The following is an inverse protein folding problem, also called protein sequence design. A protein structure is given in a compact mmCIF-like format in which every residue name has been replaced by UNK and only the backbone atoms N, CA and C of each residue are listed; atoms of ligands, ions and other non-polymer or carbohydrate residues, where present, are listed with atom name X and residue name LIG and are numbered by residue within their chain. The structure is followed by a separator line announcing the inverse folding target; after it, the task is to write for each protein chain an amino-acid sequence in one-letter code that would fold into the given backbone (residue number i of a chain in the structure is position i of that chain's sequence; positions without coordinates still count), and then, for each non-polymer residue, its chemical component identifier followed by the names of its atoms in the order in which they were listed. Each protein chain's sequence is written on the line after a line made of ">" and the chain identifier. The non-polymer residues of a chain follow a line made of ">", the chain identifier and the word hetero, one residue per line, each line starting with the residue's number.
data_IF_038091744751
#
_entry.id   IF_038091744751
#
_cell.length_a   1.000
_cell.length_b   1.000
_cell.length_c   1.000
_cell.angle_alpha   90.00
_cell.angle_beta   90.00
_cell.angle_gamma   90.00
#
_symmetry.space_group_name_H-M   'P 1'
#
loop_
_entity.id
_entity.type
_entity.pdbx_description
1 polymer ?
#
# COMPACT_ATOMS: atom_id res chain seq x y z
N UNK A 1 34.61 -18.80 -6.86
CA UNK A 1 34.57 -18.02 -8.08
C UNK A 1 33.78 -17.88 -8.97
N UNK A 2 32.77 -16.48 -8.75
CA UNK A 2 31.84 -16.46 -9.74
C UNK A 2 32.18 -16.41 -11.04
N UNK A 3 31.20 -17.18 -11.63
CA UNK A 3 30.77 -17.51 -13.01
C UNK A 3 30.02 -16.43 -13.54
N UNK A 4 30.95 -15.72 -13.99
CA UNK A 4 30.08 -14.61 -15.04
C UNK A 4 29.09 -15.08 -15.87
N UNK A 5 27.93 -15.09 -15.39
CA UNK A 5 26.69 -15.38 -16.70
C UNK A 5 27.34 -14.28 -17.80
N UNK A 6 27.75 -14.73 -18.88
CA UNK A 6 27.77 -13.77 -20.44
C UNK A 6 25.93 -13.99 -20.78
N UNK A 7 25.29 -12.93 -20.78
CA UNK A 7 23.85 -12.63 -21.18
C UNK A 7 24.29 -12.62 -22.51
N UNK A 8 24.15 -13.93 -23.47
CA UNK A 8 23.78 -13.20 -25.02
C UNK A 8 22.84 -13.19 -25.64
N UNK A 9 22.18 -11.56 -26.20
CA UNK A 9 21.42 -11.74 -26.59
C UNK A 9 19.94 -12.28 -27.38
N UNK A 10 20.62 -13.68 -28.02
CA UNK A 10 20.27 -14.82 -28.45
C UNK A 10 19.67 -16.02 -27.89
N UNK A 11 20.36 -15.98 -26.30
CA UNK A 11 19.94 -17.10 -25.25
C UNK A 11 18.75 -16.91 -24.78
N UNK A 12 17.28 -17.90 -25.11
CA UNK A 12 16.27 -17.62 -24.22
C UNK A 12 16.18 -16.80 -23.25
N UNK A 13 15.86 -16.09 -22.46
CA UNK A 13 16.15 -15.74 -21.45
C UNK A 13 15.49 -16.08 -20.08
N UNK A 14 13.95 -16.65 -20.48
CA UNK A 14 13.11 -17.74 -19.84
C UNK A 14 13.66 -18.24 -18.78
N UNK A 15 14.65 -19.62 -18.89
CA UNK A 15 15.30 -20.39 -17.98
C UNK A 15 15.64 -19.96 -16.84
N UNK A 16 16.39 -18.54 -17.16
CA UNK A 16 17.60 -17.69 -16.31
C UNK A 16 16.67 -17.28 -15.69
N UNK A 17 15.79 -16.39 -16.31
CA UNK A 17 14.59 -15.74 -14.95
C UNK A 17 13.45 -16.56 -14.34
N UNK A 18 13.34 -17.83 -14.66
CA UNK A 18 12.48 -18.92 -14.43
C UNK A 18 13.48 -19.14 -12.72
N UNK A 19 14.62 -19.10 -13.24
CA UNK A 19 15.76 -20.34 -11.90
C UNK A 19 15.50 -18.76 -10.82
N UNK A 20 16.33 -17.89 -11.19
CA UNK A 20 16.30 -16.87 -10.34
C UNK A 20 14.73 -16.32 -9.68
N UNK A 21 13.78 -16.00 -10.36
CA UNK A 21 12.21 -16.22 -9.43
C UNK A 21 11.69 -17.66 -8.78
N UNK A 22 12.64 -18.15 -9.11
CA UNK A 22 12.08 -19.57 -7.98
C UNK A 22 12.68 -19.25 -6.92
N UNK A 23 14.48 -19.20 -7.01
CA UNK A 23 15.16 -18.35 -5.66
C UNK A 23 13.93 -17.46 -4.39
N UNK A 24 13.32 -16.66 -5.42
CA UNK A 24 12.92 -15.68 -4.64
C UNK A 24 11.32 -16.03 -4.44
N UNK A 25 10.82 -17.50 -4.33
CA UNK A 25 9.86 -17.57 -4.13
C UNK A 25 9.78 -17.85 -2.61
N UNK A 26 10.47 -18.31 -2.14
CA UNK A 26 10.58 -18.24 -0.79
C UNK A 26 9.99 -16.79 0.24
N UNK A 27 10.48 -15.77 -0.54
CA UNK A 27 10.24 -14.72 0.10
C UNK A 27 8.80 -13.79 -0.65
N UNK A 28 8.17 -14.70 -1.28
CA UNK A 28 6.44 -14.13 -1.52
C UNK A 28 5.51 -13.92 -0.37
N UNK A 29 5.56 -12.70 -0.87
CA UNK A 29 3.95 -12.64 0.01
C UNK A 29 2.84 -13.23 0.02
N UNK A 30 1.96 -13.71 1.10
CA UNK A 30 0.88 -14.34 0.31
C UNK A 30 -0.18 -13.17 0.22
N UNK A 31 -1.22 -14.67 -1.13
CA UNK A 31 -1.71 -13.82 -1.71
C UNK A 31 -3.02 -13.33 -1.15
N UNK A 32 -3.19 -14.04 -0.06
CA UNK A 32 -3.62 -13.16 0.75
C UNK A 32 -3.85 -12.24 1.84
N UNK A 33 -2.46 -11.82 1.60
CA UNK A 33 -1.97 -10.33 2.53
C UNK A 33 -1.95 -9.41 1.39
N UNK A 34 -2.42 -9.49 0.16
CA UNK A 34 -1.99 -8.50 -0.92
C UNK A 34 -3.25 -8.18 -0.70
N UNK A 35 -3.60 -6.49 -0.72
CA UNK A 35 -4.77 -5.90 -1.45
C UNK A 35 -4.77 -5.77 -2.94
N UNK A 36 -5.99 -6.90 -3.28
CA UNK A 36 -6.13 -6.90 -4.42
C UNK A 36 -6.72 -5.68 -5.38
N UNK A 37 -6.60 -5.64 -6.60
CA UNK A 37 -7.17 -4.31 -7.50
C UNK A 37 -8.56 -3.86 -7.05
N UNK A 38 -8.44 -2.53 -6.28
CA UNK A 38 -9.95 -2.51 -6.32
C UNK A 38 -10.73 -1.86 -7.11
N UNK A 39 -11.83 -1.26 -7.91
CA UNK A 39 -13.07 -0.83 -8.60
C UNK A 39 -13.91 -0.38 -7.76
N UNK A 40 -13.74 1.27 -8.52
CA UNK A 40 -14.79 2.24 -7.43
C UNK A 40 -15.69 2.51 -8.35
N UNK A 41 -16.67 3.02 -7.88
CA UNK A 41 -17.98 3.65 -8.96
C UNK A 41 -17.66 5.12 -8.77
N UNK A 42 -17.98 6.16 -9.71
CA UNK A 42 -17.92 7.46 -10.00
C UNK A 42 -18.20 8.36 -9.07
N UNK A 43 -19.14 7.97 -7.85
CA UNK A 43 -19.35 8.51 -6.64
C UNK A 43 -18.09 8.35 -5.69
N UNK A 44 -18.22 7.21 -5.35
CA UNK A 44 -17.19 6.21 -4.63
C UNK A 44 -15.39 7.16 -4.86
N UNK A 45 -15.26 7.39 -6.27
CA UNK A 45 -13.89 8.15 -7.01
C UNK A 45 -13.55 9.49 -6.39
N UNK A 46 -15.16 10.34 -6.72
CA UNK A 46 -15.52 11.42 -6.78
C UNK A 46 -14.60 11.67 -4.76
N UNK A 47 -15.57 10.69 -3.71
CA UNK A 47 -15.41 11.01 -2.27
C UNK A 47 -13.84 10.49 -2.23
N UNK A 48 -13.55 9.57 -2.52
CA UNK A 48 -11.99 9.04 -2.17
C UNK A 48 -11.02 9.97 -2.99
N UNK A 49 -11.04 10.86 -3.74
CA UNK A 49 -10.08 11.54 -4.04
C UNK A 49 -10.14 13.45 -2.99
N UNK A 50 -11.46 13.53 -2.61
CA UNK A 50 -11.03 14.50 -1.83
C UNK A 50 -10.68 13.93 -0.31
N UNK A 51 -11.35 13.05 0.17
CA UNK A 51 -10.72 12.46 1.30
C UNK A 51 -9.31 12.23 1.44
N UNK A 52 -8.58 11.30 0.06
CA UNK A 52 -7.18 10.92 -0.40
C UNK A 52 -6.63 11.62 0.23
N UNK A 53 -6.68 13.41 -0.55
CA UNK A 53 -5.79 14.55 -0.95
C UNK A 53 -5.44 15.38 0.70
N UNK A 54 -6.68 15.36 0.77
CA UNK A 54 -6.47 15.99 2.75
C UNK A 54 -5.61 15.28 3.38
N UNK A 55 -6.30 13.39 3.82
CA UNK A 55 -5.82 12.53 4.59
C UNK A 55 -4.16 12.32 4.25
N UNK A 56 -3.79 12.59 3.24
CA UNK A 56 -2.19 12.83 2.76
C UNK A 56 -1.25 13.32 2.77
N UNK A 57 -2.17 14.38 2.39
CA UNK A 57 -1.22 15.86 2.75
C UNK A 57 -0.88 16.29 4.47
N UNK A 58 -1.76 15.59 5.46
CA UNK A 58 -1.57 15.65 7.06
C UNK A 58 -0.73 14.62 7.26
N UNK A 59 -1.00 13.45 6.70
CA UNK A 59 0.04 12.39 6.75
C UNK A 59 1.70 12.39 6.55
N UNK A 60 1.69 13.19 5.30
CA UNK A 60 3.04 13.20 4.71
C UNK A 60 3.69 14.59 6.06
N UNK A 61 3.04 15.56 6.20
CA UNK A 61 3.33 16.82 7.29
C UNK A 61 4.00 16.28 8.23
N UNK A 62 2.94 15.34 9.25
CA UNK A 62 2.96 14.42 10.53
C UNK A 62 3.95 13.83 10.47
N UNK A 63 4.73 12.59 9.29
CA UNK A 63 5.73 12.13 9.38
C UNK A 63 6.73 13.26 9.24
N UNK A 64 6.94 14.38 9.15
CA UNK A 64 8.16 15.02 8.74
C UNK A 64 8.33 15.53 10.74
N UNK A 65 7.41 15.85 11.13
CA UNK A 65 7.07 16.21 12.31
C UNK A 65 7.59 15.42 13.41
N UNK A 66 7.26 14.25 13.35
CA UNK A 66 7.38 12.80 14.37
C UNK A 66 8.90 12.92 14.01
N UNK A 67 10.05 12.56 12.69
CA UNK A 67 10.82 12.46 12.09
C UNK A 67 11.89 13.19 12.88
N UNK A 68 11.54 14.70 12.71
CA UNK A 68 12.41 15.89 13.08
C UNK A 68 12.27 16.06 14.61
N UNK A 69 11.58 14.97 15.70
CA UNK A 69 11.10 15.27 16.68
C UNK A 69 10.41 16.72 17.09
N UNK A 70 9.83 17.43 15.99
CA UNK A 70 8.69 18.69 16.44
C UNK A 70 7.58 17.97 17.56
N UNK A 71 7.00 17.16 17.11
CA UNK A 71 6.25 16.15 18.19
C UNK A 71 6.94 15.01 18.26
N UNK A 72 6.46 14.58 19.42
CA UNK A 72 6.90 13.08 20.20
C UNK A 72 6.43 11.94 19.70
N UNK A 73 7.05 11.53 19.26
CA UNK A 73 6.33 9.90 18.91
C UNK A 73 6.11 9.08 20.13
N UNK A 74 4.79 9.33 20.72
CA UNK A 74 4.90 8.44 21.67
C UNK A 74 2.75 8.30 21.66
N UNK A 75 2.46 7.45 22.71
CA UNK A 75 0.72 7.11 22.50
C UNK A 75 0.15 8.43 22.70
N UNK A 76 0.20 9.07 23.63
CA UNK A 76 -0.42 10.19 23.50
C UNK A 76 -0.54 11.77 22.29
N UNK A 77 0.38 11.88 21.50
CA UNK A 77 0.41 12.48 20.34
C UNK A 77 0.21 11.16 19.34
N UNK A 78 0.63 10.13 19.40
CA UNK A 78 0.01 8.92 18.47
C UNK A 78 -1.55 8.74 18.31
N UNK A 79 -2.39 8.49 19.17
CA UNK A 79 -4.18 8.75 19.44
C UNK A 79 -4.49 10.12 19.34
N UNK A 80 -3.78 11.12 19.38
CA UNK A 80 -4.22 12.35 18.91
C UNK A 80 -3.83 12.86 17.22
N UNK A 81 -3.03 12.04 16.68
CA UNK A 81 -3.27 12.15 15.44
C UNK A 81 -3.89 11.47 14.28
N UNK A 82 -4.91 10.30 15.13
CA UNK A 82 -5.80 9.40 14.70
C UNK A 82 -6.91 10.11 15.07
N UNK A 83 -7.13 10.81 16.39
CA UNK A 83 -8.52 11.19 16.53
C UNK A 83 -8.59 12.90 14.98
N UNK A 84 -7.12 13.06 14.73
CA UNK A 84 -7.49 14.12 13.65
C UNK A 84 -7.64 13.33 12.17
N UNK A 85 -7.10 12.45 11.93
CA UNK A 85 -7.34 11.63 10.82
C UNK A 85 -9.11 11.17 10.97
N UNK A 86 -9.38 10.77 12.39
CA UNK A 86 -10.99 10.09 11.86
C UNK A 86 -11.73 11.56 11.33
N UNK A 87 -11.62 12.76 12.25
CA UNK A 87 -12.26 13.67 12.26
C UNK A 87 -12.46 14.65 10.60
N UNK A 88 -10.86 14.11 9.87
CA UNK A 88 -10.42 14.31 7.94
C UNK A 88 -11.77 12.99 7.49
N UNK A 89 -12.48 12.08 7.76
CA UNK A 89 -12.84 10.94 7.10
C UNK A 89 -12.35 10.06 6.81
N UNK A 90 -10.99 9.51 7.94
CA UNK A 90 -10.08 8.56 7.63
C UNK A 90 -11.12 7.14 7.89
N UNK A 91 -12.38 7.13 8.69
CA UNK A 91 -12.70 6.23 8.60
C UNK A 91 -13.60 5.69 7.34
N UNK A 92 -14.52 6.78 6.59
CA UNK A 92 -14.97 6.67 5.63
C UNK A 92 -14.27 6.33 4.05
N UNK A 93 -12.95 6.82 4.53
CA UNK A 93 -12.25 6.47 3.01
C UNK A 93 -11.57 5.06 3.27
N UNK A 94 -11.71 4.50 4.50
CA UNK A 94 -11.07 2.99 4.78
C UNK A 94 -12.70 2.01 4.14
N UNK A 95 -13.87 2.63 4.51
CA UNK A 95 -15.37 2.03 4.35
C UNK A 95 -15.22 1.83 3.02
N UNK A 96 -15.02 3.12 2.02
CA UNK A 96 -14.92 3.08 0.27
C UNK A 96 -14.48 1.56 -0.27
N UNK A 97 -12.81 1.73 0.29
CA UNK A 97 -12.40 0.44 0.30
C UNK A 97 -12.83 -0.71 0.25
N UNK A 98 -13.49 -1.04 1.69
CA UNK A 98 -13.82 -2.10 2.03
C UNK A 98 -15.43 -2.42 0.97
N UNK A 99 -15.73 -1.60 1.10
CA UNK A 99 -17.21 -1.52 -0.17
C UNK A 99 -16.47 -2.18 -1.50
N UNK A 100 -15.82 -1.63 -1.73
CA UNK A 100 -14.92 -2.03 -3.43
C UNK A 100 -14.58 -3.35 -3.44
N UNK A 101 -13.59 -3.75 -1.56
CA UNK A 101 -13.17 -4.93 -1.91
C UNK A 101 -14.34 -6.05 -1.94
N UNK A 102 -15.45 -5.88 -0.64
CA UNK A 102 -16.36 -6.78 -0.55
C UNK A 102 -17.54 -6.74 -1.76
N UNK A 103 -17.41 -6.13 -2.52
CA UNK A 103 -18.39 -6.13 -3.36
C UNK A 103 -17.68 -7.18 -5.07
N UNK A 104 -16.20 -7.13 -4.56
CA UNK A 104 -15.30 -7.95 -5.92
C UNK A 104 -15.23 -9.16 -5.79
N UNK A 105 -14.64 -9.41 -4.04
CA UNK A 105 -13.83 -10.38 -3.23
C UNK A 105 -14.53 -10.63 -2.15
N UNK A 106 -16.08 -10.16 -1.49
CA UNK A 106 -16.82 -10.81 -0.54
C UNK A 106 -17.40 -11.98 -0.93
N UNK A 107 -17.12 -13.22 -0.24
CA UNK A 107 -17.32 -13.63 -0.48
C UNK A 107 -19.32 -14.01 -0.02
N UNK A 108 -20.11 -14.03 -1.03
CA UNK A 108 -21.58 -14.74 -0.21
C UNK A 108 -21.66 -16.02 0.95
#
# INVERSE_FOLDING_TARGET
>A
MGKAVTIDPKKDLEPILYEASKMMEQYKVDKNEILPPLFFSEDQSAELTDLKKTIEDYVAEMIGRFTTGTIKLNDEEWDKYLQTLDGMGLTRFIDIQQEAYDAKYGTK
#
